data_IF_738699010149
#
_entry.id   IF_738699010149
#
_cell.length_a   1.000
_cell.length_b   1.000
_cell.length_c   1.000
_cell.angle_alpha   90.00
_cell.angle_beta   90.00
_cell.angle_gamma   90.00
#
_symmetry.space_group_name_H-M   'P 1'
#
loop_
_entity.id
_entity.type
_entity.pdbx_description
1 polymer ?
#
# COMPACT_ATOMS: atom_id res chain seq x y z
N UNK A 1 -4.37 16.40 -6.93
CA UNK A 1 -3.73 15.72 -5.45
C UNK A 1 -3.63 14.18 -5.50
N UNK A 2 -4.88 13.43 -5.56
CA UNK A 2 -4.89 11.86 -5.91
C UNK A 2 -3.33 11.37 -6.65
N UNK A 3 -2.87 11.92 -7.40
CA UNK A 3 -1.86 11.52 -8.55
C UNK A 3 -0.43 11.62 -7.36
N UNK A 4 -0.43 12.60 -7.18
CA UNK A 4 0.68 12.70 -6.18
C UNK A 4 0.67 12.08 -4.82
N UNK A 5 -0.26 11.58 -4.51
CA UNK A 5 -0.51 10.71 -3.52
C UNK A 5 0.42 9.49 -3.94
N UNK A 6 -0.51 8.87 -5.01
CA UNK A 6 -0.32 7.65 -5.83
C UNK A 6 1.34 7.87 -6.15
N UNK A 7 2.17 8.78 -6.32
CA UNK A 7 3.38 9.00 -6.91
C UNK A 7 4.33 7.93 -5.53
N UNK A 8 3.60 8.96 -3.98
CA UNK A 8 4.63 9.08 -3.00
C UNK A 8 4.70 7.72 -2.17
N UNK A 9 2.99 6.56 -2.60
CA UNK A 9 3.31 5.82 -2.12
C UNK A 9 3.67 4.60 -2.87
N UNK A 10 4.17 4.77 -4.32
CA UNK A 10 4.72 3.70 -4.85
C UNK A 10 6.21 4.15 -4.58
N UNK A 11 6.77 5.62 -4.36
CA UNK A 11 8.11 5.66 -3.98
C UNK A 11 8.02 4.99 -2.29
N UNK A 12 7.25 4.98 -1.71
CA UNK A 12 7.66 3.98 -0.52
C UNK A 12 7.42 2.64 -0.57
N UNK A 13 6.58 1.93 -1.18
CA UNK A 13 6.53 0.75 -1.42
C UNK A 13 7.78 0.08 -2.15
N UNK A 14 8.52 1.31 -2.68
CA UNK A 14 10.29 0.46 -3.81
C UNK A 14 11.17 0.83 -2.87
N UNK A 15 10.69 1.64 -2.00
CA UNK A 15 11.89 1.67 -0.58
C UNK A 15 11.82 0.51 0.37
N UNK A 16 10.48 -0.01 0.59
CA UNK A 16 9.90 -0.86 1.67
C UNK A 16 10.71 -2.23 0.54
N UNK A 17 10.81 -2.42 -0.64
CA UNK A 17 11.48 -3.48 -0.97
C UNK A 17 12.79 -3.54 -1.09
N UNK A 18 13.26 -2.62 -1.42
CA UNK A 18 14.85 -2.34 -1.46
C UNK A 18 15.27 -2.53 -0.30
N UNK A 19 14.95 -1.91 1.14
CA UNK A 19 14.77 -2.51 2.93
C UNK A 19 15.23 -3.87 3.01
N UNK A 20 13.59 -4.80 2.40
CA UNK A 20 13.48 -5.78 2.57
C UNK A 20 14.80 -6.77 2.08
N UNK A 21 15.00 -6.47 0.67
CA UNK A 21 16.03 -7.33 0.14
C UNK A 21 17.52 -6.81 0.05
N UNK A 22 17.43 -5.73 1.11
CA UNK A 22 19.11 -5.13 1.62
C UNK A 22 19.81 -4.89 0.57
N UNK A 23 19.13 -4.39 -0.53
CA UNK A 23 19.91 -4.12 -2.34
C UNK A 23 19.48 -3.30 -3.06
N UNK A 24 19.84 -2.03 -3.68
CA UNK A 24 18.94 -1.44 -4.57
C UNK A 24 19.01 -1.95 -6.28
N UNK A 25 18.42 -1.83 -6.95
CA UNK A 25 18.20 -2.67 -8.11
C UNK A 25 19.66 -2.65 -8.63
N UNK A 26 19.70 -3.93 -9.54
CA UNK A 26 20.93 -4.44 -9.91
C UNK A 26 22.50 -4.15 -8.99
N UNK A 27 22.22 -3.44 -7.82
CA UNK A 27 23.33 -3.62 -6.82
C UNK A 27 24.01 -4.85 -6.45
N UNK A 28 24.91 -4.98 -6.27
CA UNK A 28 26.01 -6.29 -6.00
C UNK A 28 26.18 -6.26 -4.45
N UNK A 29 25.68 -6.82 -3.64
CA UNK A 29 25.96 -6.99 -2.33
C UNK A 29 26.00 -8.42 -1.61
N UNK A 30 27.11 -8.78 -0.73
CA UNK A 30 26.73 -9.78 -0.20
C UNK A 30 25.78 -10.12 0.86
N UNK A 31 24.87 -8.51 1.79
CA UNK A 31 24.07 -8.79 2.30
C UNK A 31 22.41 -8.98 2.07
N UNK A 32 22.64 -9.13 0.23
CA UNK A 32 21.49 -9.58 0.11
C UNK A 32 20.53 -10.88 0.02
N UNK A 33 18.91 -10.32 0.93
CA UNK A 33 18.32 -11.31 1.11
C UNK A 33 17.40 -11.98 0.44
N UNK A 34 17.34 -11.22 -1.25
CA UNK A 34 16.16 -12.16 -2.24
C UNK A 34 16.59 -11.39 -3.25
N UNK A 35 15.76 -11.84 -4.45
CA UNK A 35 15.50 -10.93 -5.48
C UNK A 35 14.17 -10.65 -6.11
N UNK A 36 14.17 -9.60 -7.09
CA UNK A 36 12.69 -8.77 -7.10
C UNK A 36 12.32 -9.54 -8.22
N UNK A 37 11.03 -9.60 -8.34
CA UNK A 37 9.94 -10.10 -9.25
C UNK A 37 8.55 -9.35 -9.72
N UNK A 38 8.89 -8.29 -10.17
CA UNK A 38 8.31 -7.45 -10.93
C UNK A 38 7.35 -6.77 -9.78
N UNK A 39 6.01 -5.95 -10.37
CA UNK A 39 5.17 -5.48 -9.54
C UNK A 39 3.71 -5.83 -9.97
N UNK A 40 2.39 -5.64 -8.95
CA UNK A 40 1.62 -6.06 -8.83
C UNK A 40 0.18 -4.90 -8.82
N UNK A 41 -0.39 -4.59 -10.25
CA UNK A 41 -1.14 -3.17 -10.31
C UNK A 41 -2.68 -3.98 -8.92
N UNK A 42 -2.43 -2.48 -7.77
CA UNK A 42 -3.83 -2.77 -7.07
C UNK A 42 -4.22 -1.55 -6.45
N UNK A 43 -5.55 -1.23 -6.63
CA UNK A 43 -6.05 0.08 -6.55
C UNK A 43 -6.83 -0.11 -4.63
N UNK A 44 -6.58 1.01 -4.65
CA UNK A 44 -6.81 1.78 -3.25
C UNK A 44 -7.97 2.78 -3.05
N UNK A 45 -8.87 2.52 -2.05
CA UNK A 45 -9.08 3.70 -2.06
C UNK A 45 -9.50 4.69 -0.82
N UNK A 46 -9.18 6.04 -1.57
CA UNK A 46 -8.85 6.67 -0.44
C UNK A 46 -9.96 7.99 -0.38
N UNK A 47 -9.61 9.22 0.44
CA UNK A 47 -10.50 10.40 0.93
C UNK A 47 -9.84 11.33 -0.48
N UNK A 48 -9.14 11.03 -1.38
CA UNK A 48 -8.71 12.21 -2.04
C UNK A 48 -8.91 11.08 -3.49
N UNK A 49 -9.65 10.18 -3.68
CA UNK A 49 -9.84 9.36 -4.83
C UNK A 49 -9.47 7.80 -4.70
N UNK A 50 -9.40 7.02 -5.63
CA UNK A 50 -8.93 5.77 -5.91
C UNK A 50 -7.60 6.16 -6.79
N UNK A 51 -6.71 5.40 -6.31
CA UNK A 51 -5.09 5.30 -6.02
C UNK A 51 -4.83 4.13 -6.58
N UNK A 52 -3.86 4.07 -7.75
CA UNK A 52 -3.15 2.67 -8.05
C UNK A 52 -2.01 2.58 -7.76
N UNK A 53 -1.76 1.45 -6.46
CA UNK A 53 -0.47 1.37 -6.45
C UNK A 53 0.35 -0.23 -7.12
N UNK A 54 1.76 -0.23 -7.22
CA UNK A 54 2.39 -1.15 -7.92
C UNK A 54 2.91 -1.68 -6.50
N UNK A 55 2.42 -2.79 -6.02
CA UNK A 55 2.36 -3.58 -5.03
C UNK A 55 4.04 -4.38 -5.32
N UNK A 56 5.44 -4.06 -4.61
CA UNK A 56 6.49 -5.10 -5.45
C UNK A 56 6.04 -6.28 -5.04
N UNK A 57 7.09 -7.07 -5.91
CA UNK A 57 7.06 -8.70 -5.08
C UNK A 57 8.69 -9.14 -5.33
N UNK A 58 8.51 -10.01 -4.26
CA UNK A 58 9.80 -10.66 -4.12
C UNK A 58 9.81 -11.98 -4.79
N UNK A 59 11.11 -12.80 -5.41
CA UNK A 59 10.88 -14.07 -5.97
C UNK A 59 10.79 -15.54 -4.90
N UNK A 60 10.83 -14.73 -3.64
CA UNK A 60 10.63 -16.06 -2.51
C UNK A 60 9.22 -15.73 -2.02
N UNK A 61 8.11 -14.34 -2.24
CA UNK A 61 6.83 -14.15 -1.86
C UNK A 61 7.17 -14.09 -0.29
N UNK A 62 8.38 -13.36 -0.27
CA UNK A 62 8.61 -13.30 1.79
C UNK A 62 7.88 -11.36 1.92
N UNK A 63 7.88 -10.79 0.41
CA UNK A 63 7.70 -8.95 1.17
C UNK A 63 6.34 -8.66 1.02
N UNK A 64 6.14 -8.05 2.15
CA UNK A 64 4.70 -8.25 2.76
C UNK A 64 4.82 -6.12 3.08
N UNK A 65 4.30 -5.11 2.58
CA UNK A 65 4.18 -3.99 2.85
C UNK A 65 3.77 -3.26 4.58
N UNK A 66 4.34 -2.33 5.03
CA UNK A 66 3.79 -1.71 6.04
C UNK A 66 2.79 -1.02 6.10
N UNK A 67 2.80 -0.35 4.51
CA UNK A 67 1.70 0.73 4.73
C UNK A 67 0.36 0.35 4.81
N UNK A 68 -0.33 -0.46 4.30
CA UNK A 68 -1.26 -1.20 4.64
C UNK A 68 -1.62 -2.81 4.90
N UNK A 69 -2.53 -3.34 5.42
CA UNK A 69 -2.90 -4.62 5.87
C UNK A 69 -2.83 -5.55 4.99
N UNK A 70 -2.58 -6.72 4.58
CA UNK A 70 -2.87 -7.76 3.46
C UNK A 70 -4.60 -7.35 2.84
N UNK A 71 -4.95 -7.47 2.00
CA UNK A 71 -6.13 -7.46 1.30
C UNK A 71 -7.32 -6.04 1.70
N UNK A 72 -6.41 -4.97 2.37
CA UNK A 72 -6.86 -3.76 3.01
C UNK A 72 -7.39 -2.95 1.49
N UNK A 73 -8.97 -3.01 1.11
CA UNK A 73 -8.97 -2.21 -0.14
C UNK A 73 -8.91 -0.68 -0.04
N UNK A 74 -9.36 -0.41 1.12
CA UNK A 74 -9.78 1.08 1.71
C UNK A 74 -9.15 1.60 2.49
N UNK A 75 -8.84 2.73 2.76
CA UNK A 75 -7.94 3.79 3.72
C UNK A 75 -9.12 3.64 5.37
N UNK A 76 -8.39 3.73 6.35
CA UNK A 76 -8.88 3.72 7.61
C UNK A 76 -9.82 4.60 8.11
N UNK A 77 -9.57 5.49 7.79
CA UNK A 77 -10.06 6.95 7.66
C UNK A 77 -11.50 7.04 6.67
N UNK A 78 -11.01 6.40 5.99
CA UNK A 78 -12.32 6.23 5.06
C UNK A 78 -13.81 5.45 5.61
N UNK A 79 -13.12 4.49 6.24
CA UNK A 79 -13.95 3.19 6.73
C UNK A 79 -14.85 3.95 7.64
N UNK A 80 -13.68 4.51 9.06
CA UNK A 80 -14.41 5.13 9.80
C UNK A 80 -15.32 6.50 9.86
N UNK A 81 -15.12 7.12 8.82
CA UNK A 81 -15.86 8.20 8.44
C UNK A 81 -17.60 7.32 8.00
N UNK A 82 -17.58 6.59 7.38
CA UNK A 82 -18.52 5.46 6.91
C UNK A 82 -19.20 5.31 8.33
N UNK A 83 -18.47 4.59 8.60
CA UNK A 83 -19.14 3.93 10.40
C UNK A 83 -19.84 5.35 10.83
N UNK A 84 -19.12 6.39 11.43
CA UNK A 84 -19.08 7.29 12.10
C UNK A 84 -20.56 7.84 11.83
N UNK A 85 -20.83 7.78 9.76
CA UNK A 85 -22.21 8.33 9.34
C UNK A 85 -23.42 7.70 9.26
N UNK A 86 -23.40 6.47 9.38
CA UNK A 86 -24.29 5.16 9.69
C UNK A 86 -24.78 5.56 11.13
N UNK A 87 -23.94 5.22 11.87
CA UNK A 87 -24.31 5.60 13.46
C UNK A 87 -25.26 6.91 13.48
N UNK A 88 -24.65 7.91 12.95
CA UNK A 88 -25.61 9.54 12.97
C UNK A 88 -26.70 9.15 12.58
N UNK A 89 -27.00 8.51 11.36
CA UNK A 89 -28.79 8.01 10.89
C UNK A 89 -29.58 7.46 11.76
N UNK A 90 -28.76 6.28 12.22
CA UNK A 90 -29.82 5.35 13.19
C UNK A 90 -30.18 6.03 14.29
N UNK A 91 -29.47 7.33 14.75
CA UNK A 91 -29.47 7.47 15.85
C UNK A 91 -30.64 9.03 15.65
N UNK A 92 -31.31 9.26 14.45
CA UNK A 92 -32.25 10.51 13.95
C UNK A 92 -33.16 9.83 13.35
N UNK A 93 -33.12 8.53 12.68
CA UNK A 93 -34.75 7.31 12.86
C UNK A 93 -35.16 7.13 13.82
N UNK A 94 -34.59 7.26 15.17
CA UNK A 94 -35.09 6.42 16.46
C UNK A 94 -35.85 7.50 17.36
#
# INVERSE_FOLDING_TARGET
VAKRVETVLNQILEAQRTEHLGARPHERTAERQGYRHGVRPRTLYTRVGPVTLQVPQTRDGSFSPELFKRYQRSEQAFVLALLSSQQYRRHLDA
#
